data_IF_301394716245
#
_entry.id   IF_301394716245
#
_cell.length_a   1.000
_cell.length_b   1.000
_cell.length_c   1.000
_cell.angle_alpha   90.00
_cell.angle_beta   90.00
_cell.angle_gamma   90.00
#
_symmetry.space_group_name_H-M   'P 1'
#
loop_
_entity.id
_entity.type
_entity.pdbx_description
1 polymer ?
#
# COMPACT_ATOMS: atom_id res chain seq x y z
N UNK A 1 11.82 -46.30 -19.07
CA UNK A 1 10.73 -46.24 -17.73
C UNK A 1 10.72 -45.75 -16.76
N UNK A 2 11.90 -45.79 -15.69
CA UNK A 2 11.84 -45.35 -14.66
C UNK A 2 12.19 -43.49 -15.38
N UNK A 3 13.31 -43.18 -15.74
CA UNK A 3 13.68 -42.31 -16.23
C UNK A 3 12.76 -41.53 -16.83
N UNK A 4 12.22 -41.68 -17.61
CA UNK A 4 11.39 -40.67 -18.67
C UNK A 4 10.02 -40.49 -17.47
N UNK A 5 9.07 -41.51 -16.58
CA UNK A 5 8.23 -40.81 -15.17
C UNK A 5 8.90 -40.03 -14.44
N UNK A 6 10.31 -40.10 -14.42
CA UNK A 6 10.88 -38.88 -13.11
C UNK A 6 11.20 -37.41 -14.02
N UNK A 7 11.70 -37.51 -15.34
CA UNK A 7 11.30 -36.32 -16.33
C UNK A 7 9.93 -35.37 -16.79
N UNK A 8 8.86 -36.76 -16.83
CA UNK A 8 7.54 -36.07 -16.75
C UNK A 8 7.38 -35.46 -15.48
N UNK A 9 7.75 -35.93 -14.30
CA UNK A 9 7.47 -35.53 -12.83
C UNK A 9 8.09 -34.30 -12.99
N UNK A 10 9.49 -34.00 -12.89
CA UNK A 10 10.16 -32.81 -13.10
C UNK A 10 10.00 -31.87 -13.92
N UNK A 11 9.02 -31.82 -15.19
CA UNK A 11 8.78 -30.97 -15.86
C UNK A 11 7.45 -30.48 -15.52
N UNK A 12 6.46 -31.09 -14.75
CA UNK A 12 5.64 -30.89 -14.08
C UNK A 12 5.52 -29.89 -12.82
N UNK A 13 6.59 -30.17 -12.11
CA UNK A 13 7.04 -29.39 -11.53
C UNK A 13 7.72 -27.90 -11.56
N UNK A 14 8.58 -28.37 -13.07
CA UNK A 14 9.02 -26.71 -13.49
C UNK A 14 7.65 -25.86 -13.91
N UNK A 15 6.82 -27.02 -14.29
CA UNK A 15 5.75 -25.78 -15.08
C UNK A 15 4.78 -25.53 -14.04
N UNK A 16 4.48 -26.13 -12.58
CA UNK A 16 3.78 -25.50 -11.44
C UNK A 16 4.79 -24.51 -11.34
N UNK A 17 5.93 -24.59 -10.87
CA UNK A 17 6.58 -23.84 -10.43
C UNK A 17 6.67 -21.75 -10.88
N UNK A 18 6.79 -22.10 -12.57
CA UNK A 18 7.06 -21.02 -13.23
C UNK A 18 6.11 -20.52 -12.78
N UNK A 19 4.41 -20.96 -13.06
CA UNK A 19 3.15 -20.44 -12.77
C UNK A 19 2.87 -19.81 -11.28
N UNK A 20 3.58 -20.70 -10.64
CA UNK A 20 3.65 -20.34 -9.07
C UNK A 20 4.25 -18.70 -8.95
N UNK A 21 5.30 -18.48 -8.81
CA UNK A 21 6.46 -17.50 -9.15
C UNK A 21 5.70 -16.24 -10.17
N UNK A 22 5.53 -16.44 -11.07
CA UNK A 22 4.52 -15.46 -12.02
C UNK A 22 3.32 -15.14 -11.46
N UNK A 23 2.23 -16.03 -10.51
CA UNK A 23 1.54 -15.34 -9.78
C UNK A 23 1.81 -15.13 -8.87
N UNK A 24 2.84 -15.06 -7.77
CA UNK A 24 3.52 -14.09 -6.95
C UNK A 24 4.27 -13.18 -7.41
N UNK A 25 4.60 -13.20 -8.58
CA UNK A 25 5.23 -11.51 -9.03
C UNK A 25 3.76 -10.63 -9.21
N UNK A 26 3.26 -11.02 -9.81
CA UNK A 26 1.86 -10.28 -10.09
C UNK A 26 1.20 -10.00 -9.09
N UNK A 27 0.79 -10.88 -8.30
CA UNK A 27 0.21 -10.35 -6.98
C UNK A 27 1.28 -9.33 -6.32
N UNK A 28 2.33 -9.01 -6.31
CA UNK A 28 3.18 -8.52 -5.39
C UNK A 28 3.35 -6.93 -6.07
N UNK A 29 3.82 -6.57 -7.58
CA UNK A 29 3.27 -5.63 -8.34
C UNK A 29 2.23 -4.84 -7.61
N UNK A 30 0.29 -6.05 -8.16
CA UNK A 30 -0.64 -5.34 -7.52
C UNK A 30 -0.60 -4.40 -5.87
N UNK A 31 -0.04 -5.23 -5.25
CA UNK A 31 -0.07 -4.62 -4.03
C UNK A 31 1.24 -3.53 -3.82
N UNK A 32 2.22 -3.55 -4.37
CA UNK A 32 2.84 -2.37 -4.66
C UNK A 32 2.51 -0.79 -5.10
N UNK A 33 1.77 -1.27 -6.56
CA UNK A 33 0.87 -0.39 -7.21
C UNK A 33 -0.02 0.01 -6.16
N UNK A 34 -0.92 -0.56 -5.28
CA UNK A 34 -2.18 -0.59 -4.17
C UNK A 34 -1.06 0.65 -3.41
N UNK A 35 -0.28 -0.16 -2.64
CA UNK A 35 0.08 1.34 -2.00
C UNK A 35 0.82 2.14 -2.24
N UNK A 36 1.45 2.40 -3.35
CA UNK A 36 1.56 3.42 -3.81
C UNK A 36 -0.01 4.61 -4.00
N UNK A 37 -0.55 3.87 -4.44
CA UNK A 37 -1.83 4.79 -4.64
C UNK A 37 -2.64 5.42 -3.80
N UNK A 38 -2.55 4.10 -2.74
CA UNK A 38 -2.84 4.45 -1.22
C UNK A 38 -2.05 5.92 -0.09
N UNK A 39 -0.73 5.86 -0.75
CA UNK A 39 0.31 7.11 -0.06
C UNK A 39 0.12 8.31 -0.66
N UNK A 40 -0.46 8.07 -2.11
CA UNK A 40 -0.52 9.62 -2.84
C UNK A 40 -1.75 9.79 -2.35
N UNK A 41 -2.53 9.42 -2.01
CA UNK A 41 -4.20 9.51 -1.72
C UNK A 41 -3.96 10.32 0.00
N UNK A 42 -3.11 9.82 0.83
CA UNK A 42 -2.81 10.34 2.07
C UNK A 42 -2.03 12.06 1.80
N UNK A 43 -1.18 11.51 1.20
CA UNK A 43 -0.30 12.70 1.22
C UNK A 43 -1.58 14.02 0.33
N UNK A 44 -1.96 13.62 -0.34
CA UNK A 44 -3.12 14.66 -0.61
C UNK A 44 -4.46 15.02 0.17
N UNK A 45 -4.42 14.05 0.90
CA UNK A 45 -5.71 14.45 2.34
C UNK A 45 -4.65 15.78 3.01
N UNK A 46 -3.52 14.84 3.51
CA UNK A 46 -2.77 16.06 4.15
C UNK A 46 -2.65 17.60 3.26
N UNK A 47 -2.64 17.55 2.35
CA UNK A 47 -2.94 19.30 1.55
C UNK A 47 -3.57 19.76 1.57
N UNK A 48 -4.95 18.83 1.30
CA UNK A 48 -6.43 19.63 1.23
C UNK A 48 -6.70 19.61 2.40
N UNK A 49 -6.67 19.11 3.84
CA UNK A 49 -6.94 19.32 5.14
C UNK A 49 -5.82 20.76 5.66
N UNK A 50 -4.61 20.83 5.26
CA UNK A 50 -4.00 22.48 5.12
C UNK A 50 -4.74 23.19 4.08
N UNK A 51 -4.97 23.01 3.50
CA UNK A 51 -5.78 24.32 2.54
C UNK A 51 -6.93 24.41 2.79
N UNK A 52 -7.76 23.55 3.61
CA UNK A 52 -9.17 23.92 4.30
C UNK A 52 -8.80 24.56 5.21
N UNK A 53 -7.54 24.37 6.21
CA UNK A 53 -7.54 25.23 7.30
C UNK A 53 -6.67 26.39 6.92
N UNK A 54 -6.56 27.14 5.92
CA UNK A 54 -5.29 27.87 5.60
C UNK A 54 -5.46 29.32 6.41
N UNK A 55 -6.71 29.97 7.05
CA UNK A 55 -6.41 30.77 8.48
C UNK A 55 -6.55 29.70 9.87
N UNK A 56 -6.13 28.98 10.29
CA UNK A 56 -6.34 27.89 11.19
C UNK A 56 -7.74 28.01 12.16
N UNK A 57 -8.61 28.10 11.35
CA UNK A 57 -10.04 28.85 12.06
C UNK A 57 -10.59 27.43 12.55
N UNK A 58 -9.96 26.69 11.49
CA UNK A 58 -10.79 25.16 11.82
C UNK A 58 -10.17 24.51 12.94
N UNK A 59 -8.58 24.64 13.43
CA UNK A 59 -7.62 23.77 14.27
C UNK A 59 -7.78 24.63 15.30
N UNK A 60 -8.11 25.98 15.50
CA UNK A 60 -8.69 26.48 16.36
C UNK A 60 -9.84 26.80 17.37
N UNK A 61 -11.11 25.74 16.65
CA UNK A 61 -12.46 26.07 17.01
C UNK A 61 -12.59 24.44 18.03
N UNK A 62 -13.13 24.62 19.27
CA UNK A 62 -12.85 23.54 19.97
C UNK A 62 -13.52 22.45 19.80
N UNK A 63 -14.74 22.64 18.98
CA UNK A 63 -15.83 21.31 18.24
C UNK A 63 -14.78 20.79 17.53
N UNK A 64 -14.85 21.29 15.71
CA UNK A 64 -13.90 21.11 14.60
C UNK A 64 -12.88 20.32 14.63
N UNK A 65 -11.59 21.78 15.60
CA UNK A 65 -10.20 21.16 15.52
C UNK A 65 -10.06 19.96 16.38
N UNK A 66 -10.89 19.18 17.05
CA UNK A 66 -10.83 17.40 17.76
C UNK A 66 -10.75 16.83 16.50
N UNK A 67 -11.57 17.07 15.72
CA UNK A 67 -11.29 16.16 14.37
C UNK A 67 -10.69 16.58 13.72
N UNK A 68 -10.16 17.59 13.29
CA UNK A 68 -8.82 17.56 12.49
C UNK A 68 -7.45 17.19 12.69
N UNK A 69 -7.61 17.11 14.41
CA UNK A 69 -6.01 16.46 15.06
C UNK A 69 -6.06 15.05 15.25
N UNK A 70 -7.39 14.71 14.69
CA UNK A 70 -7.54 12.88 14.69
C UNK A 70 -6.90 12.79 13.84
N UNK A 71 -7.71 13.38 12.55
CA UNK A 71 -7.04 13.54 10.62
C UNK A 71 -5.72 13.62 10.30
N UNK A 72 -5.34 14.15 11.18
CA UNK A 72 -3.97 15.12 11.17
C UNK A 72 -2.96 13.43 11.85
N UNK A 73 -3.57 12.58 12.90
CA UNK A 73 -2.55 11.84 13.99
C UNK A 73 -2.93 10.57 12.98
N UNK A 74 -4.04 10.47 12.80
CA UNK A 74 -3.86 9.30 10.93
C UNK A 74 -3.29 9.30 10.60
N UNK A 75 -3.42 10.04 9.48
CA UNK A 75 -2.33 10.66 8.57
C UNK A 75 -0.34 10.48 8.72
N UNK A 76 -0.79 10.98 9.89
CA UNK A 76 0.66 11.03 10.72
C UNK A 76 1.18 9.33 10.74
N UNK A 77 0.33 8.78 11.37
CA UNK A 77 0.80 7.46 11.56
C UNK A 77 0.58 6.50 10.25
N UNK A 78 0.08 7.18 9.12
CA UNK A 78 0.05 6.18 8.15
C UNK A 78 1.44 6.36 7.24
N UNK A 79 2.01 7.99 7.13
CA UNK A 79 3.47 8.52 7.06
C UNK A 79 4.39 7.57 7.95
N UNK A 80 4.11 6.92 8.66
CA UNK A 80 5.38 6.37 9.39
C UNK A 80 5.76 4.91 9.09
N UNK A 81 4.40 4.64 8.22
CA UNK A 81 4.46 3.24 7.51
C UNK A 81 4.68 3.49 6.20
N UNK A 82 5.19 4.08 5.58
CA UNK A 82 5.94 4.73 4.29
C UNK A 82 7.24 4.61 4.40
N UNK A 83 7.37 4.35 5.19
CA UNK A 83 9.44 3.58 5.65
C UNK A 83 10.20 5.64 5.45
N UNK A 84 11.02 5.70 6.04
CA UNK A 84 12.09 6.43 5.82
C UNK A 84 12.78 6.23 4.34
N UNK A 85 12.76 6.35 3.63
CA UNK A 85 13.39 6.23 2.54
C UNK A 85 15.22 6.10 2.89
#
# INVERSE_FOLDING_TARGET
MILEIILVLLVLLLVTSCYIIWNLTMKLETLEDWIVNFMDAAEKIQFDLKQIDYKGSFEADDETGVIFNQIKEIVNQLNKFKGEE
#
